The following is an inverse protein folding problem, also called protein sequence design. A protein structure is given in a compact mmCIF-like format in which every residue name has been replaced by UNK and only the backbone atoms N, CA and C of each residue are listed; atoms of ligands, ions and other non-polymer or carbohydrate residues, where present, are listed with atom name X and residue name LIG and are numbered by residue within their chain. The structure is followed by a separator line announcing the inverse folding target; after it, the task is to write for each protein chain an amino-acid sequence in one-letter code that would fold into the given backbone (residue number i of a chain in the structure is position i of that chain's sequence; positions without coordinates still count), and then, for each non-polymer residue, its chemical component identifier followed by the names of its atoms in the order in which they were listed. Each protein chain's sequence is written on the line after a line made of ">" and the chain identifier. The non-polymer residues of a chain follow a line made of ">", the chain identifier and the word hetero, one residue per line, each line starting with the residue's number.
data_IF_867533341374
#
_entry.id   IF_867533341374
#
_cell.length_a   1.000
_cell.length_b   1.000
_cell.length_c   1.000
_cell.angle_alpha   90.00
_cell.angle_beta   90.00
_cell.angle_gamma   90.00
#
_symmetry.space_group_name_H-M   'P 1'
#
loop_
_entity.id
_entity.type
_entity.pdbx_description
1 polymer ?
#
# COMPACT_ATOMS: atom_id res chain seq x y z
N UNK A 1 -7.50 -33.32 23.48
CA UNK A 1 -6.07 -32.98 22.68
C UNK A 1 -5.88 -33.54 21.42
N UNK A 2 -6.28 -32.59 20.44
CA UNK A 2 -6.75 -33.13 19.20
C UNK A 2 -5.35 -31.73 18.41
N UNK A 3 -4.33 -32.44 18.26
CA UNK A 3 -3.12 -32.10 17.60
C UNK A 3 -3.55 -31.31 16.24
N UNK A 4 -3.80 -30.68 15.92
CA UNK A 4 -4.55 -29.77 14.59
C UNK A 4 -3.11 -29.92 13.65
N UNK A 5 -2.64 -30.71 12.51
CA UNK A 5 -1.58 -30.32 11.39
C UNK A 5 -2.39 -29.77 10.57
N UNK A 6 -1.48 -28.70 9.93
CA UNK A 6 -1.78 -27.46 9.15
C UNK A 6 -1.13 -28.67 7.91
N UNK A 7 -1.50 -29.55 7.29
CA UNK A 7 -0.97 -29.82 5.95
C UNK A 7 -1.26 -28.63 4.99
N UNK A 8 0.27 -28.04 4.61
CA UNK A 8 0.30 -26.79 3.76
C UNK A 8 0.67 -27.62 2.52
N UNK A 9 -0.45 -28.06 2.18
CA UNK A 9 0.08 -28.48 0.51
C UNK A 9 0.95 -27.80 -0.42
N UNK A 10 2.21 -28.52 -0.58
CA UNK A 10 3.38 -27.74 -1.54
C UNK A 10 2.61 -26.75 -2.80
N UNK A 11 2.85 -25.87 -3.23
CA UNK A 11 2.96 -25.16 -4.24
C UNK A 11 3.35 -25.40 -5.52
N UNK A 12 2.71 -25.98 -6.83
CA UNK A 12 3.81 -26.24 -8.20
C UNK A 12 4.38 -25.36 -8.51
N UNK A 13 5.61 -26.16 -8.92
CA UNK A 13 6.56 -25.13 -8.95
C UNK A 13 6.57 -24.53 -10.57
N UNK A 14 6.86 -23.41 -10.55
CA UNK A 14 6.44 -22.52 -11.79
C UNK A 14 7.28 -23.31 -13.44
N UNK A 15 8.45 -23.86 -12.89
CA UNK A 15 9.05 -24.33 -13.88
C UNK A 15 8.51 -26.14 -14.35
N UNK A 16 7.42 -26.86 -13.42
CA UNK A 16 6.89 -27.76 -14.25
C UNK A 16 5.45 -27.40 -14.87
N UNK A 17 4.97 -26.02 -14.62
CA UNK A 17 3.58 -25.24 -15.24
C UNK A 17 4.49 -24.90 -16.75
N UNK A 18 5.66 -24.22 -16.57
CA UNK A 18 6.02 -24.06 -17.76
C UNK A 18 6.54 -25.29 -18.80
N UNK A 19 6.78 -26.10 -18.02
CA UNK A 19 6.91 -27.93 -19.28
C UNK A 19 5.55 -28.36 -19.39
N UNK A 20 4.64 -27.96 -18.70
CA UNK A 20 2.89 -28.47 -19.64
C UNK A 20 2.84 -27.34 -20.27
N UNK A 21 2.91 -26.16 -20.64
CA UNK A 21 2.71 -25.32 -21.68
C UNK A 21 3.89 -25.67 -22.41
N UNK A 22 5.35 -26.27 -22.83
CA UNK A 22 5.84 -26.05 -23.46
C UNK A 22 5.80 -27.61 -24.42
N UNK A 23 4.76 -28.56 -23.91
CA UNK A 23 4.56 -29.59 -24.17
C UNK A 23 3.34 -29.78 -24.76
N UNK A 24 2.28 -29.08 -24.45
CA UNK A 24 0.93 -28.72 -24.60
C UNK A 24 0.85 -28.35 -26.66
N UNK A 25 1.54 -27.92 -27.02
CA UNK A 25 1.45 -27.69 -28.40
C UNK A 25 0.12 -26.73 -28.21
N UNK A 26 -0.48 -26.28 -26.95
CA UNK A 26 -1.42 -25.16 -27.20
C UNK A 26 -2.83 -26.43 -27.09
N UNK A 27 -3.10 -27.78 -26.95
CA UNK A 27 -4.23 -28.22 -27.11
C UNK A 27 -4.50 -29.03 -25.88
N UNK A 28 -5.48 -29.32 -25.22
CA UNK A 28 -5.61 -30.36 -24.52
C UNK A 28 -5.46 -31.58 -24.38
N UNK A 29 -4.90 -32.02 -23.39
CA UNK A 29 -4.02 -33.26 -22.86
C UNK A 29 -5.07 -34.58 -23.42
N UNK A 30 -6.36 -34.29 -23.31
CA UNK A 30 -7.42 -35.30 -23.27
C UNK A 30 -7.79 -35.56 -24.78
N UNK A 31 -7.56 -37.33 -24.93
CA UNK A 31 -7.47 -38.07 -26.26
C UNK A 31 -9.03 -37.30 -26.87
N UNK A 32 -8.45 -36.64 -28.69
CA UNK A 32 -9.28 -36.37 -29.59
C UNK A 32 -9.42 -34.70 -29.49
N UNK A 33 -9.31 -34.37 -28.33
CA UNK A 33 -9.91 -32.82 -27.96
C UNK A 33 -8.89 -32.25 -28.69
N UNK A 34 -9.14 -31.03 -29.47
CA UNK A 34 -8.23 -29.76 -30.02
C UNK A 34 -8.86 -28.88 -29.58
N UNK A 35 -9.37 -28.37 -28.51
CA UNK A 35 -9.42 -27.38 -28.03
C UNK A 35 -8.26 -26.83 -27.04
N UNK A 36 -7.93 -25.65 -27.41
CA UNK A 36 -6.95 -24.55 -27.37
C UNK A 36 -6.78 -24.39 -26.05
N UNK A 37 -5.55 -24.47 -25.13
CA UNK A 37 -5.50 -24.15 -23.51
C UNK A 37 -4.86 -22.10 -23.81
N UNK A 38 -4.45 -21.65 -25.14
CA UNK A 38 -5.11 -20.27 -24.84
C UNK A 38 -5.42 -19.80 -25.67
N UNK A 39 -6.76 -19.49 -25.71
CA UNK A 39 -7.26 -18.58 -27.35
C UNK A 39 -6.42 -17.54 -28.06
N UNK A 40 -6.92 -17.27 -29.27
CA UNK A 40 -6.38 -16.00 -29.98
C UNK A 40 -6.26 -15.08 -29.22
N UNK A 41 -7.54 -14.92 -28.62
CA UNK A 41 -7.39 -13.68 -27.53
C UNK A 41 -5.95 -13.63 -26.84
N UNK A 42 -5.23 -14.80 -26.26
CA UNK A 42 -4.97 -14.94 -25.16
C UNK A 42 -5.14 -15.23 -23.80
N UNK A 43 -6.65 -15.61 -24.12
CA UNK A 43 -7.28 -16.01 -22.52
C UNK A 43 -7.26 -17.39 -22.59
N UNK A 44 -6.47 -17.78 -21.22
CA UNK A 44 -6.09 -19.19 -20.86
C UNK A 44 -6.93 -19.40 -20.47
N UNK A 45 -7.58 -20.70 -21.21
CA UNK A 45 -8.66 -21.83 -20.65
C UNK A 45 -8.50 -23.14 -20.21
N UNK A 46 -7.21 -23.31 -20.28
CA UNK A 46 -6.50 -24.89 -20.03
C UNK A 46 -6.48 -24.44 -17.88
N UNK A 47 -6.47 -25.66 -17.68
CA UNK A 47 -6.56 -25.94 -16.03
C UNK A 47 -5.83 -26.72 -15.87
N UNK A 48 -5.08 -27.22 -14.49
CA UNK A 48 -4.15 -28.26 -14.34
C UNK A 48 -4.46 -29.22 -13.26
N UNK A 49 -4.82 -30.14 -13.95
CA UNK A 49 -5.11 -30.98 -12.56
C UNK A 49 -4.29 -32.43 -12.79
N UNK A 50 -4.71 -32.82 -11.24
CA UNK A 50 -3.92 -33.85 -9.79
C UNK A 50 -4.36 -34.91 -10.94
N UNK A 51 -2.67 -35.82 -11.75
CA UNK A 51 -3.19 -37.31 -11.73
C UNK A 51 -3.47 -38.39 -10.60
N UNK A 52 -2.73 -37.78 -9.42
CA UNK A 52 -3.01 -38.71 -8.34
C UNK A 52 -3.23 -37.49 -7.16
N UNK A 53 -4.47 -37.87 -6.65
CA UNK A 53 -5.30 -36.47 -6.11
C UNK A 53 -4.44 -36.01 -4.68
N UNK A 54 -4.52 -34.93 -4.49
CA UNK A 54 -3.81 -33.52 -3.86
C UNK A 54 -4.07 -33.79 -2.68
N UNK A 55 -5.59 -34.25 -2.23
CA UNK A 55 -5.53 -34.79 -0.93
C UNK A 55 -5.50 -35.52 -0.32
N UNK A 56 -5.32 -35.67 0.97
CA UNK A 56 -5.17 -37.42 1.50
C UNK A 56 -6.72 -37.81 1.51
N UNK A 57 -7.91 -37.45 1.39
CA UNK A 57 -9.29 -37.52 1.46
C UNK A 57 -9.64 -37.58 -0.04
N UNK A 58 -8.38 -37.33 -1.37
CA UNK A 58 -8.59 -37.67 -2.52
C UNK A 58 -9.18 -39.15 -3.32
N UNK A 59 -9.51 -39.29 -3.94
CA UNK A 59 -10.74 -40.46 -5.04
C UNK A 59 -8.84 -41.30 -5.65
N UNK A 60 -7.87 -40.39 -5.68
CA UNK A 60 -6.89 -41.06 -6.14
C UNK A 60 -5.40 -40.61 -5.39
N UNK A 61 -5.66 -40.41 -4.06
CA UNK A 61 -4.79 -40.55 -3.27
C UNK A 61 -3.45 -41.00 -2.83
N UNK A 62 -2.09 -40.95 -2.86
CA UNK A 62 -0.92 -41.48 -3.02
C UNK A 62 -0.61 -41.12 -1.51
N UNK A 63 -0.52 -42.14 -0.80
CA UNK A 63 0.30 -41.89 0.90
C UNK A 63 1.79 -41.91 0.70
N UNK A 64 2.51 -42.60 -0.07
CA UNK A 64 3.41 -42.84 -0.39
C UNK A 64 4.50 -41.55 -1.18
N UNK A 65 3.47 -40.68 -1.81
CA UNK A 65 4.04 -39.38 -2.36
C UNK A 65 4.04 -38.84 -1.32
N UNK A 66 5.49 -37.67 -1.73
CA UNK A 66 5.99 -36.76 -1.16
C UNK A 66 5.41 -35.26 -1.50
N UNK A 67 5.29 -34.26 -0.98
CA UNK A 67 4.35 -32.93 -1.67
C UNK A 67 4.99 -32.47 -2.90
N UNK A 68 6.66 -32.27 -2.57
CA UNK A 68 7.10 -32.34 -4.21
C UNK A 68 6.84 -33.16 -5.51
N UNK A 69 6.50 -34.44 -4.85
CA UNK A 69 6.06 -35.63 -6.07
C UNK A 69 4.56 -34.95 -6.58
N UNK A 70 3.59 -34.85 -5.37
CA UNK A 70 2.36 -34.46 -5.81
C UNK A 70 1.90 -33.45 -6.70
N UNK A 71 3.02 -32.14 -6.42
CA UNK A 71 3.24 -31.23 -7.75
C UNK A 71 4.18 -31.14 -8.24
N UNK A 72 4.62 -32.18 -9.16
CA UNK A 72 5.31 -32.42 -9.79
C UNK A 72 5.03 -32.30 -11.14
N UNK A 73 6.18 -31.96 -12.40
CA UNK A 73 5.70 -32.29 -13.16
C UNK A 73 4.70 -33.89 -13.72
N UNK A 74 5.20 -34.76 -13.40
CA UNK A 74 4.99 -36.49 -14.09
C UNK A 74 3.86 -36.13 -13.18
N UNK A 75 2.86 -35.81 -12.50
CA UNK A 75 1.75 -36.06 -11.73
C UNK A 75 0.93 -34.83 -11.86
N UNK A 76 1.11 -34.08 -12.70
CA UNK A 76 0.36 -33.21 -13.48
C UNK A 76 0.05 -33.39 -14.88
N UNK A 77 -1.34 -32.93 -15.14
CA UNK A 77 -2.02 -32.71 -16.93
C UNK A 77 -2.37 -31.59 -17.12
N UNK A 78 -2.39 -30.79 -18.23
CA UNK A 78 -3.15 -29.78 -18.67
C UNK A 78 -4.42 -30.23 -19.77
N UNK A 79 -5.66 -29.47 -19.05
CA UNK A 79 -6.51 -30.55 -19.82
C UNK A 79 -7.64 -28.76 -20.11
N UNK A 80 -8.31 -28.74 -21.07
CA UNK A 80 -8.92 -27.38 -21.21
C UNK A 80 -10.42 -27.56 -19.81
N UNK A 81 -11.02 -26.32 -19.48
CA UNK A 81 -11.47 -26.48 -18.51
C UNK A 81 -12.93 -27.55 -18.78
N UNK A 82 -13.62 -27.92 -19.87
CA UNK A 82 -14.39 -28.96 -19.97
C UNK A 82 -13.96 -30.38 -19.40
N UNK A 83 -12.91 -30.67 -20.03
CA UNK A 83 -12.43 -32.10 -19.73
C UNK A 83 -11.66 -32.46 -18.16
N UNK A 84 -11.29 -30.84 -17.83
CA UNK A 84 -10.85 -30.70 -16.31
C UNK A 84 -12.06 -30.88 -15.64
N UNK A 85 -12.95 -30.69 -15.28
CA UNK A 85 -14.55 -31.05 -14.54
C UNK A 85 -14.71 -32.10 -14.87
N UNK A 86 -14.30 -33.14 -16.48
CA UNK A 86 -14.94 -34.03 -16.41
C UNK A 86 -14.26 -35.14 -15.25
N UNK A 87 -12.84 -34.88 -15.71
CA UNK A 87 -12.25 -36.02 -15.41
C UNK A 87 -11.78 -36.30 -13.23
N UNK A 88 -12.56 -34.51 -13.18
CA UNK A 88 -12.47 -34.92 -11.64
C UNK A 88 -13.56 -34.80 -11.42
N UNK A 89 -15.08 -35.26 -11.94
CA UNK A 89 -16.15 -35.37 -11.36
C UNK A 89 -16.55 -36.71 -11.96
N UNK A 90 -15.99 -37.34 -12.56
CA UNK A 90 -15.91 -38.62 -13.03
C UNK A 90 -14.84 -39.66 -12.66
N UNK A 91 -14.25 -40.05 -11.34
CA UNK A 91 -13.26 -40.10 -11.05
C UNK A 91 -13.03 -41.95 -11.35
N UNK A 92 -14.31 -42.41 -10.93
CA UNK A 92 -14.26 -43.81 -11.41
C UNK A 92 -14.00 -44.46 -12.93
N UNK A 93 -13.87 -43.30 -13.54
CA UNK A 93 -14.35 -43.62 -15.07
C UNK A 93 -12.55 -43.17 -15.72
N UNK A 94 -12.05 -42.29 -14.75
CA UNK A 94 -10.50 -41.69 -15.14
C UNK A 94 -9.72 -42.17 -14.31
N UNK A 95 -9.03 -43.72 -13.75
CA UNK A 95 -8.08 -44.23 -12.98
C UNK A 95 -7.03 -42.90 -13.56
N UNK A 96 -5.48 -43.57 -12.86
CA UNK A 96 -4.65 -42.60 -12.80
C UNK A 96 -3.85 -43.01 -13.60
N UNK A 97 -3.94 -44.15 -14.02
CA UNK A 97 -2.95 -44.98 -15.24
C UNK A 97 -3.60 -44.49 -16.95
N UNK A 98 -4.86 -44.39 -16.77
CA UNK A 98 -5.80 -44.05 -18.26
C UNK A 98 -5.04 -42.33 -18.35
N UNK A 99 -4.95 -41.46 -17.21
CA UNK A 99 -4.83 -39.85 -17.33
C UNK A 99 -3.03 -40.20 -17.48
N UNK A 100 -2.38 -41.31 -16.81
CA UNK A 100 -0.93 -41.30 -17.20
C UNK A 100 -0.62 -41.23 -18.77
N UNK A 101 -1.30 -42.14 -19.26
CA UNK A 101 -1.36 -42.41 -21.11
C UNK A 101 -2.26 -41.35 -21.90
N UNK A 102 -2.68 -40.76 -21.31
CA UNK A 102 -3.14 -39.67 -21.82
C UNK A 102 -2.53 -38.11 -21.99
N UNK A 103 -1.60 -38.68 -21.09
CA UNK A 103 -0.35 -37.74 -20.70
C UNK A 103 0.77 -37.58 -21.75
N UNK A 104 1.23 -39.10 -21.96
CA UNK A 104 2.14 -39.79 -22.72
C UNK A 104 2.08 -40.35 -24.04
N UNK A 105 0.57 -39.65 -24.47
CA UNK A 105 0.22 -40.01 -25.91
C UNK A 105 0.18 -38.43 -26.51
N UNK A 106 -0.12 -37.45 -25.72
CA UNK A 106 -0.10 -36.40 -25.94
C UNK A 106 1.19 -35.79 -26.21
N UNK A 107 2.33 -35.85 -25.22
CA UNK A 107 3.72 -35.73 -25.27
C UNK A 107 4.54 -35.90 -26.48
N UNK A 108 3.85 -36.76 -27.15
CA UNK A 108 4.35 -37.73 -28.09
C UNK A 108 4.24 -36.77 -29.65
N UNK A 109 3.38 -36.20 -29.62
CA UNK A 109 2.70 -34.46 -30.51
C UNK A 109 3.60 -33.18 -30.60
N UNK A 110 4.34 -33.03 -29.96
CA UNK A 110 5.26 -31.85 -29.30
C UNK A 110 6.52 -31.94 -29.94
N UNK A 111 6.95 -30.88 -30.45
CA UNK A 111 7.86 -30.28 -30.56
C UNK A 111 8.17 -28.88 -29.63
N UNK A 112 9.41 -29.57 -29.18
CA UNK A 112 9.85 -28.38 -28.09
C UNK A 112 10.70 -26.71 -28.65
N UNK A 113 9.54 -25.69 -27.95
CA UNK A 113 9.73 -24.30 -28.08
C UNK A 113 9.22 -23.66 -26.91
N UNK A 114 9.64 -23.32 -26.35
CA UNK A 114 9.27 -22.14 -24.97
C UNK A 114 9.39 -20.77 -26.01
N UNK A 115 8.26 -20.47 -26.15
CA UNK A 115 7.67 -19.21 -26.64
C UNK A 115 7.55 -17.92 -25.66
N UNK A 116 7.73 -16.27 -25.81
CA UNK A 116 6.96 -15.42 -24.98
C UNK A 116 5.66 -15.80 -24.48
N UNK A 117 4.60 -16.32 -25.00
CA UNK A 117 2.88 -16.47 -25.21
C UNK A 117 3.13 -17.79 -23.83
N UNK A 118 4.06 -18.70 -24.52
CA UNK A 118 3.77 -19.91 -23.27
C UNK A 118 4.84 -19.10 -21.52
N UNK A 119 5.28 -17.93 -22.05
CA UNK A 119 5.89 -17.40 -20.72
C UNK A 119 4.98 -17.02 -19.82
N UNK A 120 4.09 -15.98 -20.51
CA UNK A 120 2.79 -15.32 -19.85
C UNK A 120 1.66 -16.20 -19.85
N UNK A 121 1.55 -16.94 -20.55
CA UNK A 121 0.44 -18.05 -19.97
C UNK A 121 0.81 -19.13 -18.86
N UNK A 122 2.02 -19.41 -18.49
CA UNK A 122 2.28 -20.11 -17.60
C UNK A 122 2.53 -19.82 -15.94
N UNK A 123 2.21 -18.21 -16.49
CA UNK A 123 2.21 -17.04 -15.59
C UNK A 123 0.89 -16.66 -14.79
N UNK A 124 0.25 -17.06 -16.00
CA UNK A 124 -1.65 -16.76 -15.40
C UNK A 124 -2.20 -17.86 -15.22
N UNK A 125 -1.68 -18.96 -15.30
CA UNK A 125 -2.04 -20.64 -15.18
C UNK A 125 -1.81 -20.32 -13.52
N UNK A 126 -0.14 -19.97 -13.03
CA UNK A 126 0.08 -19.86 -11.38
C UNK A 126 -0.78 -18.94 -10.82
N UNK A 127 -1.11 -18.26 -11.16
CA UNK A 127 -1.61 -17.23 -10.70
C UNK A 127 -3.42 -17.43 -10.30
N UNK A 128 -3.73 -17.98 -11.39
CA UNK A 128 -5.15 -19.11 -10.58
C UNK A 128 -4.89 -20.19 -10.03
N UNK A 129 -3.99 -21.45 -10.53
CA UNK A 129 -4.00 -22.33 -9.16
C UNK A 129 -3.75 -21.89 -8.23
N UNK A 130 -3.42 -20.67 -7.42
CA UNK A 130 -2.65 -20.18 -6.41
C UNK A 130 -4.25 -19.33 -5.85
N UNK A 131 -5.42 -19.04 -6.25
CA UNK A 131 -6.54 -18.70 -5.96
C UNK A 131 -7.45 -19.76 -5.03
N UNK A 132 -6.85 -21.18 -5.24
CA UNK A 132 -7.98 -21.85 -4.52
C UNK A 132 -7.34 -22.39 -3.07
N UNK A 133 -8.04 -21.33 -2.25
CA UNK A 133 -8.14 -21.76 -0.88
C UNK A 133 -9.33 -21.92 -0.16
N UNK A 134 -9.74 -23.15 0.11
CA UNK A 134 -10.29 -23.78 0.85
C UNK A 134 -10.67 -23.57 2.29
N UNK A 135 -11.36 -22.98 2.77
CA UNK A 135 -11.58 -22.75 4.12
C UNK A 135 -12.91 -23.86 4.56
N UNK A 136 -12.46 -24.48 5.45
CA UNK A 136 -13.41 -25.36 6.28
C UNK A 136 -13.22 -25.21 7.72
N UNK A 137 -14.55 -25.07 8.04
CA UNK A 137 -15.02 -24.67 9.52
C UNK A 137 -14.60 -23.24 10.31
N UNK A 138 -14.89 -22.41 9.47
CA UNK A 138 -14.22 -20.87 10.10
C UNK A 138 -15.43 -20.75 10.89
N UNK A 139 -15.36 -20.01 12.26
CA UNK A 139 -15.81 -18.78 12.97
C UNK A 139 -15.87 -17.45 12.70
N UNK A 140 -14.89 -17.31 12.19
CA UNK A 140 -14.54 -15.63 12.28
C UNK A 140 -14.40 -15.24 11.01
N UNK A 141 -13.98 -13.83 10.72
CA UNK A 141 -13.47 -13.29 9.07
C UNK A 141 -12.57 -14.22 8.08
N UNK A 142 -12.48 -14.24 7.06
CA UNK A 142 -11.71 -14.91 6.39
C UNK A 142 -11.19 -13.93 5.34
N UNK A 143 -9.59 -13.27 5.03
CA UNK A 143 -9.18 -12.57 3.60
C UNK A 143 -8.33 -13.73 3.17
N UNK A 144 -8.61 -13.81 1.87
CA UNK A 144 -7.91 -14.23 0.95
C UNK A 144 -7.18 -13.19 -0.51
N UNK A 145 -6.12 -13.19 -0.42
CA UNK A 145 -5.50 -12.45 -1.63
C UNK A 145 -5.77 -11.30 -1.60
N UNK A 146 -5.39 -10.52 -0.47
CA UNK A 146 -5.35 -8.83 -0.31
C UNK A 146 -4.58 -8.57 0.23
N UNK A 147 -3.75 -8.28 -1.12
CA UNK A 147 -2.14 -7.27 -0.80
C UNK A 147 -3.01 -6.15 0.13
N UNK A 148 -3.31 -5.71 1.39
CA UNK A 148 -3.34 -4.43 1.78
C UNK A 148 -4.80 -5.03 2.94
N UNK A 149 -4.95 -6.11 3.30
CA UNK A 149 -5.74 -6.11 4.21
C UNK A 149 -5.09 -6.01 5.94
N UNK A 150 -5.85 -5.30 6.66
CA UNK A 150 -5.50 -5.17 8.31
C UNK A 150 -6.41 -5.49 8.48
N UNK A 151 -6.10 -6.71 9.46
CA UNK A 151 -7.10 -7.40 10.92
C UNK A 151 -6.67 -6.87 12.05
N UNK A 152 -7.61 -5.99 12.37
CA UNK A 152 -6.73 -5.42 13.91
C UNK A 152 -8.36 -5.13 14.30
N UNK A 153 -8.44 -5.63 15.66
CA UNK A 153 -9.57 -4.67 16.51
C UNK A 153 -9.74 -3.92 16.77
N UNK A 154 -8.89 -3.55 16.83
CA UNK A 154 -9.09 -1.14 16.69
C UNK A 154 -7.97 -1.15 15.81
N UNK A 155 -8.79 -0.12 14.73
CA UNK A 155 -7.34 0.60 13.62
C UNK A 155 -7.18 2.13 14.32
N UNK A 156 -6.22 2.34 14.52
CA UNK A 156 -5.36 3.75 14.63
C UNK A 156 -4.70 4.33 13.70
N UNK A 157 -5.47 5.18 12.65
CA UNK A 157 -4.99 5.69 11.32
C UNK A 157 -4.86 7.26 11.81
N UNK A 158 -3.59 7.57 12.22
CA UNK A 158 -3.12 8.37 12.06
C UNK A 158 -2.59 8.89 10.60
N UNK A 159 -3.37 9.58 9.41
CA UNK A 159 -3.04 10.31 8.29
C UNK A 159 -1.80 11.13 8.63
N UNK A 160 -0.70 11.09 8.55
CA UNK A 160 0.05 12.55 8.77
C UNK A 160 -0.44 13.37 7.23
N UNK A 161 -0.96 14.26 7.44
CA UNK A 161 -1.46 15.34 7.12
C UNK A 161 -0.30 15.81 5.78
N UNK A 162 0.27 14.83 4.85
CA UNK A 162 1.31 16.44 4.15
C UNK A 162 0.72 17.96 3.82
N UNK A 163 1.41 18.42 4.42
CA UNK A 163 0.56 19.96 4.81
C UNK A 163 0.63 20.20 2.93
N UNK A 164 0.12 20.75 1.93
CA UNK A 164 -0.03 21.16 1.02
C UNK A 164 1.30 22.46 1.18
N UNK A 165 2.10 22.06 0.92
CA UNK A 165 2.92 23.17 1.08
C UNK A 165 2.40 24.26 -0.71
N UNK A 166 1.90 25.12 -0.53
CA UNK A 166 1.49 25.99 -1.30
C UNK A 166 2.29 27.11 -1.63
N UNK A 167 2.64 27.61 -2.81
CA UNK A 167 3.67 28.40 -3.18
C UNK A 167 3.37 29.71 -2.70
N UNK A 168 4.83 30.14 -2.00
CA UNK A 168 4.35 31.33 -1.54
C UNK A 168 4.13 32.37 -2.63
N UNK A 169 3.44 33.24 -2.50
CA UNK A 169 2.78 33.94 -3.90
C UNK A 169 3.78 35.16 -3.89
N UNK A 170 4.14 35.54 -5.09
CA UNK A 170 5.50 36.61 -5.43
C UNK A 170 4.72 38.00 -5.14
N UNK A 171 5.84 38.42 -4.24
CA UNK A 171 5.50 39.80 -3.28
C UNK A 171 4.72 39.89 -2.09
N UNK A 172 5.17 37.99 -1.16
CA UNK A 172 3.78 38.14 -0.43
C UNK A 172 5.05 39.06 0.65
N UNK A 173 4.56 39.21 1.66
CA UNK A 173 5.66 39.63 2.91
C UNK A 173 6.87 38.26 3.53
N UNK A 174 5.86 36.89 3.44
CA UNK A 174 6.92 35.78 4.11
C UNK A 174 8.03 35.27 2.94
N UNK A 175 7.71 35.90 1.74
CA UNK A 175 8.94 35.62 0.37
C UNK A 175 10.40 36.31 0.94
N UNK A 176 9.81 37.59 1.54
CA UNK A 176 11.41 38.53 2.31
C UNK A 176 11.48 37.70 3.76
N UNK A 177 12.86 37.21 3.57
CA UNK A 177 13.60 36.72 4.64
C UNK A 177 13.78 37.55 6.08
N UNK A 178 13.94 38.59 5.61
CA UNK A 178 14.11 39.61 6.86
C UNK A 178 12.52 40.17 7.31
N UNK A 179 12.10 40.07 6.85
CA UNK A 179 10.74 40.42 6.79
C UNK A 179 9.67 38.92 7.69
N UNK A 180 10.18 37.84 6.95
CA UNK A 180 9.27 37.19 7.32
C UNK A 180 10.06 36.43 9.22
N UNK A 181 11.50 36.48 9.19
CA UNK A 181 11.89 36.34 10.24
C UNK A 181 11.93 37.38 11.48
N UNK A 182 11.57 38.48 10.68
CA UNK A 182 11.33 39.25 12.01
C UNK A 182 9.71 39.45 12.53
N UNK A 183 8.65 39.23 11.93
CA UNK A 183 7.37 38.73 12.11
C UNK A 183 7.37 37.67 13.25
N UNK A 184 8.06 36.64 12.68
CA UNK A 184 8.08 35.52 13.77
C UNK A 184 8.96 35.90 14.69
N UNK A 185 9.85 36.27 15.32
CA UNK A 185 10.32 36.92 16.02
C UNK A 185 9.45 37.82 17.01
N UNK A 186 8.69 38.36 16.54
CA UNK A 186 7.81 39.20 17.14
C UNK A 186 6.46 38.60 17.61
N UNK A 187 5.74 37.99 16.96
CA UNK A 187 5.33 36.17 17.47
C UNK A 187 5.54 35.77 18.47
N UNK A 188 6.70 35.41 18.40
CA UNK A 188 7.56 34.62 19.62
C UNK A 188 7.38 35.12 20.68
N UNK A 189 8.14 36.26 20.71
CA UNK A 189 7.81 37.26 21.82
C UNK A 189 6.93 37.41 22.33
N UNK A 190 5.67 37.73 21.92
CA UNK A 190 4.12 37.38 22.12
C UNK A 190 4.03 36.52 22.86
N UNK A 191 4.23 35.18 22.11
CA UNK A 191 3.93 34.17 22.90
C UNK A 191 5.03 33.58 24.49
N UNK A 192 5.73 34.29 24.38
CA UNK A 192 6.89 34.22 25.69
C UNK A 192 6.04 34.46 26.54
N UNK A 193 5.79 36.11 26.56
CA UNK A 193 5.14 37.04 27.49
C UNK A 193 3.58 36.62 27.77
N UNK A 194 2.83 36.04 26.76
CA UNK A 194 1.63 35.03 27.24
C UNK A 194 1.59 33.97 28.30
N UNK A 195 2.81 32.96 28.18
CA UNK A 195 2.91 31.73 28.87
C UNK A 195 3.76 32.39 30.31
N UNK A 196 4.01 33.60 30.42
CA UNK A 196 4.61 34.08 31.77
C UNK A 196 3.57 34.64 32.53
N UNK A 197 2.48 34.99 32.06
CA UNK A 197 1.12 35.06 32.81
C UNK A 197 0.56 34.14 33.32
N UNK A 198 0.91 33.69 34.56
CA UNK A 198 0.51 32.52 35.37
C UNK A 198 -1.59 32.61 35.35
N UNK A 199 -1.87 34.18 35.76
CA UNK A 199 -2.89 34.09 35.48
C UNK A 199 -4.15 33.15 34.63
N UNK A 200 -3.18 33.07 33.50
CA UNK A 200 -4.03 32.29 32.27
C UNK A 200 -3.15 30.76 31.92
N UNK A 201 -2.41 30.60 32.97
CA UNK A 201 -1.37 29.12 32.74
C UNK A 201 -2.82 28.02 32.41
N UNK A 202 -3.70 28.04 32.05
CA UNK A 202 -4.86 26.93 32.25
C UNK A 202 -5.58 26.89 30.53
N UNK A 203 -5.17 28.15 30.01
CA UNK A 203 -6.22 28.69 28.99
C UNK A 203 -5.48 28.87 27.34
N UNK A 204 -4.14 28.65 27.85
CA UNK A 204 -3.32 29.82 26.66
C UNK A 204 -3.83 28.90 25.36
N UNK A 205 -4.48 29.97 24.67
CA UNK A 205 -4.18 29.33 23.28
C UNK A 205 -3.13 29.61 21.86
N UNK A 206 -2.61 28.64 21.66
CA UNK A 206 -1.16 29.24 20.73
C UNK A 206 -1.97 30.12 19.29
N UNK A 207 -3.34 29.58 19.17
CA UNK A 207 -4.03 30.07 18.03
C UNK A 207 -3.92 31.82 18.22
N UNK A 208 -4.15 32.07 19.71
CA UNK A 208 -5.35 33.46 19.73
C UNK A 208 -4.42 34.67 18.66
N UNK A 209 -3.26 34.38 18.83
CA UNK A 209 -2.39 35.60 17.72
C UNK A 209 -2.17 35.58 16.28
N UNK A 210 -2.52 34.59 16.15
CA UNK A 210 -2.98 34.13 14.38
C UNK A 210 -4.62 34.50 14.05
N UNK A 211 -4.71 34.03 14.85
CA UNK A 211 -6.80 34.37 14.67
C UNK A 211 -6.81 35.89 14.84
N UNK A 212 -6.33 36.82 15.92
CA UNK A 212 -6.38 38.23 16.08
C UNK A 212 -5.57 38.62 14.64
N UNK A 213 -4.55 38.57 14.14
CA UNK A 213 -4.16 38.76 12.62
C UNK A 213 -4.78 39.02 11.58
N UNK A 214 -5.36 37.01 11.29
CA UNK A 214 -6.13 36.90 10.33
C UNK A 214 -7.54 38.22 10.15
N UNK A 215 -8.04 38.42 11.34
CA UNK A 215 -9.43 38.82 11.91
C UNK A 215 -8.80 40.63 11.18
N UNK A 216 -7.56 40.79 11.96
CA UNK A 216 -7.36 42.55 11.85
C UNK A 216 -7.15 42.28 9.99
N UNK A 217 -6.54 41.50 9.05
CA UNK A 217 -5.51 41.71 7.91
C UNK A 217 -6.49 40.80 6.84
N UNK A 218 -7.69 40.38 7.57
CA UNK A 218 -8.75 39.21 6.25
C UNK A 218 -7.79 38.25 5.52
N UNK A 219 -6.38 38.12 6.02
CA UNK A 219 -5.95 36.84 5.72
C UNK A 219 -4.74 36.24 6.68
N UNK A 220 -3.74 34.84 5.93
CA UNK A 220 -3.03 34.84 7.05
C UNK A 220 -1.76 35.71 6.35
N UNK A 221 -1.09 36.56 7.59
CA UNK A 221 -0.26 37.27 7.57
C UNK A 221 0.86 37.13 6.28
N UNK A 222 1.64 35.65 6.43
CA UNK A 222 2.50 35.12 5.29
C UNK A 222 1.52 35.59 4.02
N UNK A 223 0.35 35.83 3.58
CA UNK A 223 0.23 35.93 2.56
C UNK A 223 -0.26 37.60 2.06
N UNK A 224 0.53 38.12 3.13
CA UNK A 224 0.01 39.77 3.08
C UNK A 224 1.55 40.14 1.83
N UNK A 225 1.07 41.33 1.20
CA UNK A 225 1.83 41.67 0.17
C UNK A 225 2.92 42.17 1.15
N UNK A 226 4.38 42.61 0.58
CA UNK A 226 5.33 42.92 1.67
C UNK A 226 5.19 44.56 2.21
N UNK A 227 4.71 45.35 1.66
CA UNK A 227 4.15 46.70 1.50
C UNK A 227 3.35 46.79 3.04
N UNK A 228 2.93 45.17 3.69
CA UNK A 228 2.14 45.53 4.78
C UNK A 228 2.83 45.28 6.06
N UNK A 229 3.97 45.30 5.72
CA UNK A 229 5.23 45.11 6.47
C UNK A 229 5.14 45.73 7.86
N UNK A 230 5.00 47.09 7.76
CA UNK A 230 5.47 47.99 9.01
C UNK A 230 3.53 47.86 9.61
N UNK A 231 2.37 47.58 8.93
CA UNK A 231 1.10 47.57 9.61
C UNK A 231 0.94 46.58 10.56
N UNK A 232 1.93 45.11 9.70
CA UNK A 232 1.76 44.07 10.75
C UNK A 232 3.36 44.38 12.41
N UNK A 233 4.09 44.57 12.10
CA UNK A 233 4.80 45.13 12.96
C UNK A 233 3.98 46.00 14.20
N UNK A 234 3.57 47.06 13.93
CA UNK A 234 2.74 47.94 14.49
C UNK A 234 1.52 47.16 15.42
N UNK A 235 1.11 46.27 14.56
CA UNK A 235 -0.19 45.50 15.29
C UNK A 235 0.66 44.78 16.38
N UNK A 236 1.59 43.95 16.44
CA UNK A 236 2.48 43.17 17.28
C UNK A 236 2.70 43.72 18.13
N UNK A 237 3.79 45.10 17.99
CA UNK A 237 4.21 45.71 19.30
C UNK A 237 3.51 46.02 19.87
N UNK A 238 2.15 46.75 19.77
CA UNK A 238 1.15 47.05 20.35
C UNK A 238 0.26 45.82 21.23
N UNK A 239 0.17 44.45 20.72
CA UNK A 239 -0.19 43.10 21.47
C UNK A 239 0.88 42.52 22.38
N UNK A 240 2.52 42.71 21.98
CA UNK A 240 3.52 42.53 23.00
C UNK A 240 3.22 43.64 24.33
N UNK A 241 3.23 44.92 24.04
CA UNK A 241 3.41 46.12 24.78
C UNK A 241 2.12 46.08 25.84
N UNK A 242 0.66 45.43 24.70
CA UNK A 242 -0.26 45.92 26.03
C UNK A 242 -0.47 44.08 27.00
N UNK A 243 0.58 43.24 26.80
CA UNK A 243 0.49 42.29 27.61
C UNK A 243 0.89 42.65 29.26
N UNK A 244 0.56 42.02 30.15
CA UNK A 244 1.31 42.00 31.33
C UNK A 244 2.06 42.39 31.37
N UNK A 245 3.42 41.44 31.30
CA UNK A 245 4.91 41.43 31.06
C UNK A 245 5.13 42.55 30.76
N UNK A 246 4.46 42.55 28.92
CA UNK A 246 5.57 43.90 28.42
C UNK A 246 5.05 45.53 29.28
N UNK A 247 3.77 45.49 29.92
CA UNK A 247 3.42 46.35 30.41
C UNK A 247 4.32 47.25 32.04
N UNK A 248 4.72 45.81 32.75
CA UNK A 248 5.94 45.07 33.15
C UNK A 248 7.26 46.11 33.34
N UNK A 249 7.71 44.93 32.18
CA UNK A 249 9.02 45.15 31.52
C UNK A 249 9.18 46.68 30.83
N UNK A 250 8.15 47.74 30.62
CA UNK A 250 8.03 49.04 30.25
C UNK A 250 8.04 49.51 31.39
N UNK A 251 7.74 49.33 32.39
CA UNK A 251 7.75 50.39 33.73
C UNK A 251 8.99 49.95 34.04
N UNK A 252 9.86 48.89 34.42
CA UNK A 252 11.08 48.79 34.06
C UNK A 252 12.55 49.59 33.38
N UNK A 253 11.84 49.91 33.15
CA UNK A 253 12.93 50.47 31.64
C UNK A 253 13.62 49.42 30.46
N UNK A 254 13.04 48.32 30.62
CA UNK A 254 13.37 47.02 29.83
C UNK A 254 12.94 47.29 28.32
N UNK A 255 13.34 46.69 27.74
CA UNK A 255 12.55 46.73 25.98
C UNK A 255 11.93 45.11 25.63
N UNK A 256 10.93 45.62 24.85
CA UNK A 256 10.19 44.24 25.17
C UNK A 256 10.67 42.97 23.91
N UNK A 257 11.69 44.35 22.76
CA UNK A 257 11.58 43.69 21.53
C UNK A 257 12.74 44.20 21.23
N UNK A 258 13.42 43.95 20.43
CA UNK A 258 14.43 45.08 19.10
C UNK A 258 14.12 45.04 17.81
N UNK A 259 14.60 46.31 17.01
CA UNK A 259 14.49 46.79 16.39
C UNK A 259 14.36 45.67 15.10
N UNK A 260 14.06 46.22 13.98
CA UNK A 260 13.64 45.62 12.63
C UNK A 260 15.71 45.66 11.92
N UNK A 261 15.85 46.77 11.99
CA UNK A 261 17.49 47.02 11.46
C UNK A 261 18.61 46.47 12.55
N UNK A 262 18.43 46.45 13.87
CA UNK A 262 18.96 45.06 14.76
C UNK A 262 18.50 43.72 14.64
N UNK A 263 17.54 43.51 14.18
CA UNK A 263 17.29 42.08 13.66
C UNK A 263 18.23 41.64 11.98
N UNK A 264 17.83 42.34 11.67
CA UNK A 264 18.94 42.23 10.22
C UNK A 264 20.50 42.34 10.41
N UNK A 265 20.91 42.64 11.61
CA UNK A 265 21.97 42.21 11.39
C UNK A 265 22.22 41.32 12.63
N UNK A 266 21.35 40.84 13.17
CA UNK A 266 21.71 39.27 13.94
C UNK A 266 21.21 38.41 13.07
N UNK A 267 20.61 38.23 11.25
CA UNK A 267 20.73 37.45 10.74
C UNK A 267 21.52 37.20 9.69
N UNK A 268 22.43 38.45 9.75
CA UNK A 268 23.48 38.89 8.88
C UNK A 268 22.90 38.67 7.36
N UNK A 269 21.69 39.61 7.25
CA UNK A 269 21.18 40.27 5.88
C UNK A 269 20.74 41.77 6.18
N UNK A 270 22.10 42.32 6.58
CA UNK A 270 22.11 43.36 6.61
C UNK A 270 24.24 43.89 5.71
#
# INVERSE_FOLDING_TARGET
>A
MFEVELEIMGSIKISAIKRLFAMSANECAFPECRSPIIESSGTVTGEIAHIKAANKNGPRYDASQTDDERNSFDNLILLCSRHHTIVDSEIDLYPADLIQKFKSEHAQKSVVGISPLTEFASKMLLDNYNQNVVIHSNSGQVVINSPGAIQAKTVNIKSQKVKAVYPIPEGAVSGVLGMNSYIEYLIGKYKDFQKQDISKQSNYKYMAIYNAMKREFGSKWQLLPASSFELIVVFLQKKIDNSRVGRIRKKSGQKNYHSYSEHLERIGAL
#
